data_IF_035751140712
#
_entry.id   IF_035751140712
#
_cell.length_a   1.000
_cell.length_b   1.000
_cell.length_c   1.000
_cell.angle_alpha   90.00
_cell.angle_beta   90.00
_cell.angle_gamma   90.00
#
_symmetry.space_group_name_H-M   'P 1'
#
loop_
_entity.id
_entity.type
_entity.pdbx_description
1 polymer ?
#
# COMPACT_ATOMS: atom_id res chain seq x y z
N UNK A 1 4.55 -7.95 -0.55
CA UNK A 1 4.11 -9.74 -0.15
C UNK A 1 5.75 -10.24 0.07
N UNK A 2 5.74 -11.37 0.55
CA UNK A 2 6.92 -11.86 1.13
C UNK A 2 7.06 -13.14 0.42
N UNK A 3 8.34 -13.88 0.37
CA UNK A 3 8.05 -15.17 -0.10
C UNK A 3 7.75 -15.74 -1.32
N UNK A 4 7.85 -14.48 -2.45
CA UNK A 4 7.74 -15.02 -3.97
C UNK A 4 8.36 -14.95 -4.95
N UNK A 5 9.82 -14.89 -4.83
CA UNK A 5 10.74 -14.86 -5.45
C UNK A 5 10.87 -14.28 -6.70
N UNK A 6 10.85 -15.16 -7.63
CA UNK A 6 10.82 -14.13 -9.29
C UNK A 6 9.56 -13.68 -9.12
N UNK A 7 8.08 -14.10 -8.65
CA UNK A 7 6.98 -14.05 -9.02
C UNK A 7 6.48 -12.86 -8.15
N UNK A 8 7.21 -11.89 -7.12
CA UNK A 8 6.84 -10.84 -6.51
C UNK A 8 6.98 -9.90 -7.24
N UNK A 9 7.51 -9.11 -8.26
CA UNK A 9 7.29 -8.11 -8.58
C UNK A 9 5.71 -8.33 -9.78
N UNK A 10 5.65 -9.36 -10.80
CA UNK A 10 4.26 -9.38 -11.20
C UNK A 10 3.26 -9.56 -9.86
N UNK A 11 3.20 -10.39 -9.02
CA UNK A 11 2.40 -10.37 -8.25
C UNK A 11 1.98 -8.84 -7.30
N UNK A 12 2.76 -8.22 -7.63
CA UNK A 12 2.40 -6.52 -6.72
C UNK A 12 2.07 -5.63 -8.01
N UNK A 13 2.15 -5.79 -9.71
CA UNK A 13 2.12 -5.20 -10.46
C UNK A 13 0.53 -5.86 -10.14
N UNK A 14 -0.04 -6.97 -10.33
CA UNK A 14 -1.37 -7.63 -10.61
C UNK A 14 -2.02 -6.99 -9.15
N UNK A 15 -1.77 -7.16 -8.39
CA UNK A 15 -2.26 -6.20 -7.61
C UNK A 15 -2.67 -4.50 -7.36
N UNK A 16 -2.02 -4.05 -7.45
CA UNK A 16 -2.13 -2.95 -7.98
C UNK A 16 -3.28 -2.29 -9.42
N UNK A 17 -3.14 -2.94 -10.24
CA UNK A 17 -4.15 -3.35 -11.05
C UNK A 17 -5.90 -3.81 -10.96
N UNK A 18 -5.47 -5.13 -10.47
CA UNK A 18 -6.87 -5.62 -10.05
C UNK A 18 -7.82 -4.82 -8.71
N UNK A 19 -6.83 -3.79 -7.72
CA UNK A 19 -7.32 -2.58 -7.12
C UNK A 19 -7.90 -1.49 -7.71
N UNK A 20 -7.11 -0.92 -8.62
CA UNK A 20 -7.59 0.06 -9.50
C UNK A 20 -8.73 -0.25 -10.45
N UNK A 21 -9.05 -1.45 -11.21
CA UNK A 21 -10.04 -2.25 -11.77
C UNK A 21 -11.04 -1.75 -11.19
N UNK A 22 -11.06 -2.23 -9.98
CA UNK A 22 -12.75 -2.12 -8.78
C UNK A 22 -12.76 -0.90 -8.65
N UNK A 23 -11.72 0.10 -8.77
CA UNK A 23 -12.05 1.91 -8.31
C UNK A 23 -12.24 2.37 -7.01
N UNK A 24 -11.26 1.12 -6.71
CA UNK A 24 -10.63 0.95 -4.97
C UNK A 24 -9.37 2.48 -5.05
N UNK A 25 -9.74 3.38 -3.89
CA UNK A 25 -8.45 4.19 -3.38
C UNK A 25 -7.34 3.27 -2.90
N UNK A 26 -6.31 3.23 -3.39
CA UNK A 26 -5.16 2.12 -2.66
C UNK A 26 -4.18 3.11 -2.58
N UNK A 27 -3.39 2.06 -1.29
CA UNK A 27 -2.58 3.09 -0.97
C UNK A 27 -1.17 2.13 -0.43
N UNK A 28 0.07 1.97 -1.36
CA UNK A 28 0.51 0.90 -1.07
C UNK A 28 2.06 1.39 0.20
N UNK A 29 2.76 0.49 0.38
CA UNK A 29 4.02 0.99 1.49
C UNK A 29 5.28 -0.03 0.90
N UNK A 30 6.28 0.50 0.87
CA UNK A 30 7.52 -0.09 0.83
C UNK A 30 8.51 -0.70 -0.38
N UNK A 31 9.54 -0.99 -0.79
CA UNK A 31 10.13 -1.60 -2.03
C UNK A 31 9.71 -1.93 -3.36
N UNK A 32 8.81 -2.82 -2.86
CA UNK A 32 8.37 -4.16 -4.00
C UNK A 32 7.33 -3.58 -4.31
N UNK A 33 6.58 -2.35 -3.69
CA UNK A 33 5.51 -1.84 -4.26
C UNK A 33 6.46 -0.64 -5.13
N UNK A 34 7.33 0.11 -4.43
CA UNK A 34 8.04 1.15 -4.44
C UNK A 34 8.16 0.83 -6.51
N UNK A 35 8.81 -0.23 -6.88
CA UNK A 35 9.16 -0.74 -8.42
C UNK A 35 7.65 -0.71 -9.22
N UNK A 36 6.28 -0.79 -8.97
CA UNK A 36 5.60 -0.77 -9.67
C UNK A 36 5.24 0.66 -10.15
N UNK A 37 5.27 0.74 -11.78
CA UNK A 37 4.90 1.96 -12.19
C UNK A 37 3.50 2.85 -11.84
N UNK A 38 3.87 4.21 -11.84
CA UNK A 38 2.89 4.33 -11.57
C UNK A 38 1.90 5.73 -12.69
N UNK A 39 0.80 5.39 -13.20
CA UNK A 39 0.80 6.51 -14.13
C UNK A 39 -0.04 7.78 -13.72
N UNK A 40 0.21 8.98 -14.64
CA UNK A 40 -0.78 10.28 -14.46
C UNK A 40 -2.52 9.71 -14.16
N UNK A 41 -3.46 10.02 -12.86
CA UNK A 41 -4.74 10.00 -12.75
C UNK A 41 -4.85 8.39 -12.22
N UNK A 42 -4.18 7.62 -11.36
CA UNK A 42 -4.33 6.49 -10.82
C UNK A 42 -4.65 7.11 -9.67
N UNK A 43 -5.74 6.10 -9.02
CA UNK A 43 -5.86 6.51 -7.35
C UNK A 43 -4.83 5.74 -6.56
N UNK A 44 -3.45 5.80 -6.81
CA UNK A 44 -2.72 4.89 -6.04
C UNK A 44 -1.71 5.90 -5.47
N UNK A 45 -1.58 6.12 -4.09
CA UNK A 45 -0.35 6.70 -3.65
C UNK A 45 0.20 5.56 -3.14
N UNK A 46 2.11 5.78 -3.09
CA UNK A 46 2.98 5.06 -2.63
C UNK A 46 3.58 5.51 -1.82
N UNK A 47 4.33 5.22 -0.55
CA UNK A 47 5.17 5.47 0.30
C UNK A 47 6.44 4.57 0.62
N UNK A 48 7.24 4.98 0.43
CA UNK A 48 9.05 4.38 0.08
C UNK A 48 9.06 3.17 2.05
N UNK A 49 8.26 4.10 2.71
CA UNK A 49 8.62 3.51 4.23
C UNK A 49 7.44 3.91 4.88
N UNK A 50 7.12 2.57 5.80
CA UNK A 50 5.76 2.44 6.83
C UNK A 50 5.80 3.84 7.97
N UNK A 51 6.64 4.31 8.40
CA UNK A 51 7.28 5.25 9.17
C UNK A 51 6.52 6.92 8.74
N UNK A 52 6.56 6.45 7.16
CA UNK A 52 6.03 7.99 6.45
C UNK A 52 4.63 7.78 6.10
N UNK A 53 4.43 6.25 5.84
CA UNK A 53 2.82 6.43 5.84
C UNK A 53 1.95 6.55 7.78
N UNK A 54 2.36 6.05 8.12
CA UNK A 54 1.97 6.71 9.68
C UNK A 54 2.22 7.90 10.11
N UNK A 55 3.22 8.95 9.45
CA UNK A 55 3.36 10.36 9.78
C UNK A 55 2.34 10.72 9.01
N UNK A 56 2.28 10.58 7.79
CA UNK A 56 0.96 11.10 6.95
C UNK A 56 -0.41 10.74 7.43
N UNK A 57 -0.79 10.23 8.11
CA UNK A 57 -1.96 9.27 9.03
C UNK A 57 -2.01 9.94 9.70
N UNK A 58 -1.17 10.30 10.73
CA UNK A 58 -1.38 11.21 11.95
C UNK A 58 -1.91 12.44 11.86
N UNK A 59 -0.99 13.24 10.64
CA UNK A 59 -0.65 14.64 10.19
C UNK A 59 -2.63 14.91 9.62
N UNK A 60 -3.09 13.76 8.66
CA UNK A 60 -4.34 13.55 8.16
C UNK A 60 -5.35 12.50 8.54
N UNK A 61 -5.76 12.58 9.55
CA UNK A 61 -6.75 11.42 10.28
C UNK A 61 -7.99 11.11 8.81
N UNK A 62 -7.73 9.97 8.83
CA UNK A 62 -9.02 9.19 8.20
C UNK A 62 -10.02 8.71 8.76
N UNK A 63 -11.28 10.02 8.63
CA UNK A 63 -12.63 9.77 8.92
C UNK A 63 -13.21 9.34 8.54
N UNK A 64 -14.13 8.16 8.91
CA UNK A 64 -15.46 8.01 8.01
C UNK A 64 -15.39 6.92 6.83
N UNK A 65 -14.13 6.59 6.82
CA UNK A 65 -13.36 5.48 5.77
C UNK A 65 -13.72 3.89 6.54
N UNK A 66 -13.98 3.08 5.09
CA UNK A 66 -13.43 1.58 5.46
C UNK A 66 -12.20 1.42 4.98
N UNK A 67 -10.89 0.66 5.97
CA UNK A 67 -9.95 0.36 5.05
C UNK A 67 -9.43 -0.92 5.47
N UNK A 68 -9.10 -1.65 4.49
CA UNK A 68 -8.90 -2.80 4.45
C UNK A 68 -7.06 -3.05 4.60
N UNK A 69 -6.44 -3.14 5.73
CA UNK A 69 -4.65 -3.12 5.60
C UNK A 69 -4.56 -4.71 5.44
N UNK A 70 -3.27 -4.88 4.53
CA UNK A 70 -3.01 -6.38 4.37
C UNK A 70 -1.75 -5.79 3.97
N UNK A 71 -0.74 -7.20 4.48
CA UNK A 71 0.79 -6.79 4.16
C UNK A 71 1.44 -8.57 4.65
N UNK A 72 2.64 -8.52 4.58
CA UNK A 72 2.88 -10.04 5.16
C UNK A 72 3.61 -9.55 6.55
N UNK A 73 4.10 -10.29 7.48
CA UNK A 73 4.60 -10.30 8.85
C UNK A 73 5.48 -9.27 8.75
N UNK A 74 6.45 -9.31 7.89
CA UNK A 74 8.40 -8.34 7.75
C UNK A 74 7.56 -7.21 7.95
N UNK A 75 6.00 -6.68 6.90
CA UNK A 75 5.84 -5.40 6.72
C UNK A 75 5.36 -4.53 7.81
N UNK A 76 4.99 -5.79 8.92
CA UNK A 76 4.82 -5.21 10.05
C UNK A 76 3.43 -4.28 10.06
N UNK A 77 3.04 -3.90 9.47
CA UNK A 77 1.51 -2.80 9.38
C UNK A 77 0.74 -2.93 10.36
N UNK A 78 0.82 -3.41 11.42
CA UNK A 78 -0.14 -3.68 12.27
C UNK A 78 0.75 -2.07 13.15
N UNK A 79 1.93 -1.68 13.08
CA UNK A 79 1.94 -0.19 13.50
C UNK A 79 1.17 0.83 13.29
N UNK A 80 0.61 0.63 11.96
CA UNK A 80 -0.48 1.83 11.09
C UNK A 80 -1.68 1.51 12.05
N UNK A 81 -2.15 0.75 12.55
CA UNK A 81 -3.25 0.53 13.72
C UNK A 81 -4.10 1.48 14.23
N UNK A 82 -2.57 2.11 15.55
CA UNK A 82 -3.13 2.99 16.49
C UNK A 82 -3.27 4.06 16.04
N UNK A 83 -2.94 4.40 14.84
CA UNK A 83 -3.37 5.76 13.94
C UNK A 83 -4.41 5.90 12.56
N UNK A 84 -5.43 4.46 12.77
CA UNK A 84 -6.75 4.27 11.88
C UNK A 84 -7.86 4.24 13.15
#
# INVERSE_FOLDING_TARGET
MAELGEASDQAHLDTVKDALERGLELWTVGQAFGRVPQQDGQARTHFDQLDTLVAYVQSHPLEGRQILVKGSRSAQLEKLMPSL
#
